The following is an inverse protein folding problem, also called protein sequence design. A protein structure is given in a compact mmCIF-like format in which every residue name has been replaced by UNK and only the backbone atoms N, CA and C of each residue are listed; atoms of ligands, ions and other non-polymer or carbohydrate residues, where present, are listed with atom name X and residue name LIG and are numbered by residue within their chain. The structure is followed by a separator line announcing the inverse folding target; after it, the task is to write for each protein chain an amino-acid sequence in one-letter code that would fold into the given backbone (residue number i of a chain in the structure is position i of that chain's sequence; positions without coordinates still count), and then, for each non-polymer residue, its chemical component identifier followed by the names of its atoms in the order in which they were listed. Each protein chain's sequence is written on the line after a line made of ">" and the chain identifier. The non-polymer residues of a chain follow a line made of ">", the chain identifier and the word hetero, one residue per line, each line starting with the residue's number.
data_IF_047727725625
#
_entry.id   IF_047727725625
#
_cell.length_a   1.000
_cell.length_b   1.000
_cell.length_c   1.000
_cell.angle_alpha   90.00
_cell.angle_beta   90.00
_cell.angle_gamma   90.00
#
_symmetry.space_group_name_H-M   'P 1'
#
loop_
_entity.id
_entity.type
_entity.pdbx_description
1 polymer ?
#
# COMPACT_ATOMS: atom_id res chain seq x y z
N UNK A 1 63.67 64.95 6.54
CA UNK A 1 62.89 65.19 7.65
C UNK A 1 62.21 63.95 7.77
N UNK A 2 62.27 63.03 8.64
CA UNK A 2 61.49 61.78 8.44
C UNK A 2 60.56 61.62 9.84
N UNK A 3 59.16 61.25 9.49
CA UNK A 3 58.38 60.93 9.70
C UNK A 3 58.05 59.49 10.29
N UNK A 4 57.81 58.92 11.96
CA UNK A 4 57.71 58.05 12.10
C UNK A 4 56.48 57.91 12.38
N UNK A 5 55.70 56.79 11.49
CA UNK A 5 54.31 56.33 11.92
C UNK A 5 54.52 55.18 12.59
N UNK A 6 53.36 55.39 13.75
CA UNK A 6 53.39 54.01 14.73
C UNK A 6 51.77 53.32 14.21
N UNK A 7 52.45 52.28 14.44
CA UNK A 7 51.34 50.87 13.95
C UNK A 7 50.84 50.60 15.19
N UNK A 8 49.65 50.88 15.85
CA UNK A 8 48.60 49.71 16.85
C UNK A 8 48.14 48.74 16.44
N UNK A 9 48.47 48.08 16.86
CA UNK A 9 48.21 46.51 16.72
C UNK A 9 46.58 46.50 17.49
N UNK A 10 45.55 46.44 16.95
CA UNK A 10 44.26 45.67 17.87
C UNK A 10 44.37 43.86 17.89
N UNK A 11 44.60 43.91 19.27
CA UNK A 11 44.30 42.60 19.82
C UNK A 11 42.53 42.26 19.47
N UNK A 12 42.58 41.37 18.91
CA UNK A 12 40.92 41.21 19.09
C UNK A 12 41.11 40.11 19.86
N UNK A 13 40.33 39.73 21.26
CA UNK A 13 39.82 38.78 21.90
C UNK A 13 38.79 37.81 21.55
N UNK A 14 38.83 36.60 20.43
CA UNK A 14 37.76 36.07 20.35
C UNK A 14 37.05 35.50 21.30
N UNK A 15 36.13 35.36 21.75
CA UNK A 15 35.53 34.77 23.02
C UNK A 15 35.31 32.98 22.33
N UNK A 16 35.63 31.95 22.21
CA UNK A 16 35.18 30.95 21.84
C UNK A 16 34.27 30.80 22.55
N UNK A 17 32.79 30.80 22.53
CA UNK A 17 31.65 29.99 23.47
C UNK A 17 31.54 28.62 22.59
N UNK A 18 32.93 28.22 23.29
CA UNK A 18 31.92 26.21 23.63
C UNK A 18 30.63 25.94 23.74
N UNK A 19 29.75 26.37 22.67
CA UNK A 19 28.54 25.25 23.05
C UNK A 19 28.51 23.96 22.96
N UNK A 20 28.73 23.56 24.45
CA UNK A 20 28.55 21.94 24.98
C UNK A 20 27.41 21.55 24.21
N UNK A 21 27.29 20.69 23.38
CA UNK A 21 26.18 19.73 23.14
C UNK A 21 26.05 19.11 23.82
N UNK A 22 25.29 19.24 25.12
CA UNK A 22 24.81 18.16 26.46
C UNK A 22 23.79 17.24 25.96
N UNK A 23 24.46 16.26 25.36
CA UNK A 23 24.17 14.59 25.52
C UNK A 23 23.05 14.14 26.47
N UNK A 24 21.70 14.67 26.30
CA UNK A 24 20.90 14.69 27.37
C UNK A 24 20.54 12.87 26.44
N UNK A 25 20.60 11.61 27.31
CA UNK A 25 19.85 10.74 27.16
C UNK A 25 18.19 11.32 27.48
N UNK A 26 18.01 11.00 26.32
CA UNK A 26 16.36 11.19 26.34
C UNK A 26 15.39 10.09 27.09
N UNK A 27 14.79 10.68 27.56
CA UNK A 27 13.85 9.68 28.35
C UNK A 27 13.00 8.64 27.58
N UNK A 28 13.00 6.88 27.78
CA UNK A 28 12.39 6.72 27.04
C UNK A 28 11.05 6.39 26.89
N UNK A 29 10.43 6.30 25.76
CA UNK A 29 8.85 6.32 25.72
C UNK A 29 8.38 8.04 25.69
N UNK A 30 9.27 9.21 25.20
CA UNK A 30 9.00 10.58 25.43
C UNK A 30 9.35 11.20 23.78
N UNK A 31 8.62 12.48 23.42
CA UNK A 31 9.13 12.53 22.60
C UNK A 31 9.64 14.19 23.06
N UNK A 32 10.96 14.53 22.31
CA UNK A 32 10.98 16.00 22.12
C UNK A 32 10.24 16.92 21.34
N UNK A 33 10.72 18.08 22.00
CA UNK A 33 9.63 19.26 21.46
C UNK A 33 9.74 19.70 20.09
N UNK A 34 11.25 18.91 18.92
CA UNK A 34 11.08 18.56 17.95
C UNK A 34 10.69 17.88 17.46
N UNK A 35 10.38 16.71 17.90
CA UNK A 35 9.35 15.52 17.04
C UNK A 35 8.27 16.00 17.47
N UNK A 36 7.63 16.41 18.59
CA UNK A 36 6.19 17.13 18.60
C UNK A 36 5.96 18.43 17.83
N UNK A 37 7.07 18.83 16.99
CA UNK A 37 6.41 20.25 16.45
C UNK A 37 6.35 19.28 15.02
N UNK A 38 7.14 18.42 14.73
CA UNK A 38 7.55 17.31 13.21
C UNK A 38 5.88 16.82 13.14
N UNK A 39 5.52 16.48 13.99
CA UNK A 39 3.94 15.47 14.36
C UNK A 39 3.89 14.00 14.74
N UNK A 40 5.22 13.98 15.12
CA UNK A 40 5.38 12.36 16.12
C UNK A 40 4.27 12.24 16.78
N UNK A 41 3.76 11.04 17.09
CA UNK A 41 2.80 10.26 18.27
C UNK A 41 3.24 9.42 18.85
N UNK A 42 3.43 8.73 20.14
CA UNK A 42 3.78 7.85 20.69
C UNK A 42 2.51 6.70 20.34
N UNK A 43 2.69 5.13 20.15
CA UNK A 43 2.37 4.13 20.35
C UNK A 43 2.00 3.49 21.29
N UNK A 44 3.58 3.85 22.01
CA UNK A 44 3.30 3.12 23.52
C UNK A 44 4.01 4.12 24.63
N UNK A 45 3.19 4.21 25.94
CA UNK A 45 3.33 5.23 26.81
C UNK A 45 4.28 5.02 27.62
N UNK A 46 4.97 3.65 28.03
CA UNK A 46 6.48 3.10 29.16
C UNK A 46 5.43 2.52 29.55
N UNK A 47 3.82 2.30 30.08
CA UNK A 47 3.55 2.10 31.64
C UNK A 47 2.23 1.22 30.90
N UNK A 48 1.77 1.02 29.81
CA UNK A 48 0.46 0.66 29.52
C UNK A 48 0.37 -0.23 28.32
N UNK A 49 -0.56 -1.19 27.81
CA UNK A 49 -0.57 -1.44 26.40
C UNK A 49 -1.72 -0.95 25.64
N UNK A 50 -2.45 0.48 26.49
CA UNK A 50 -3.58 1.16 25.61
C UNK A 50 -3.24 1.67 23.95
N UNK A 51 -4.14 1.13 23.67
CA UNK A 51 -4.04 1.22 21.75
C UNK A 51 -3.58 0.27 21.24
N UNK A 52 -3.41 -0.93 22.18
CA UNK A 52 -2.77 -2.44 21.24
C UNK A 52 -3.92 -3.54 21.65
N UNK A 53 -3.79 -4.44 20.81
CA UNK A 53 -4.72 -5.30 21.22
C UNK A 53 -4.45 -6.73 20.75
N UNK A 54 -5.09 -7.97 21.01
CA UNK A 54 -4.69 -8.66 19.89
C UNK A 54 -5.28 -8.79 18.32
N UNK A 55 -4.16 -9.53 17.49
CA UNK A 55 -4.55 -9.69 15.94
C UNK A 55 -6.14 -10.23 16.10
N UNK A 56 -7.30 -9.84 15.26
CA UNK A 56 -8.60 -10.55 15.16
C UNK A 56 -9.03 -10.33 16.91
N UNK A 57 -8.55 -10.08 17.73
CA UNK A 57 -9.39 -9.93 19.35
C UNK A 57 -9.77 -8.46 19.55
N UNK A 58 -10.18 -8.26 20.81
CA UNK A 58 -10.83 -7.23 21.37
C UNK A 58 -9.72 -6.59 23.07
N UNK A 59 -9.23 -7.64 22.74
CA UNK A 59 -8.82 -7.63 24.51
C UNK A 59 -7.03 -7.90 24.38
N UNK A 60 -6.17 -7.82 24.91
CA UNK A 60 -4.92 -8.38 25.13
C UNK A 60 -4.96 -9.51 25.77
N UNK A 61 -4.58 -10.73 25.32
CA UNK A 61 -3.81 -12.14 25.67
C UNK A 61 -2.57 -12.22 26.58
N UNK A 62 -2.28 -12.98 27.30
CA UNK A 62 -0.85 -13.95 27.73
C UNK A 62 -0.25 -14.22 26.35
N UNK A 63 0.39 -13.61 25.05
CA UNK A 63 2.24 -13.34 25.95
C UNK A 63 2.22 -12.13 26.03
N UNK A 64 1.78 -10.65 25.90
CA UNK A 64 2.61 -9.64 25.95
C UNK A 64 2.29 -8.99 27.49
N UNK A 65 2.97 -8.34 27.88
CA UNK A 65 3.35 -7.46 28.99
C UNK A 65 3.72 -6.41 29.13
N UNK A 66 3.96 -5.45 30.23
CA UNK A 66 4.87 -4.28 30.26
C UNK A 66 5.79 -4.83 31.43
N UNK A 67 7.35 -4.40 30.93
CA UNK A 67 8.10 -4.79 31.51
C UNK A 67 9.29 -3.71 31.79
N UNK A 68 9.98 -3.11 32.96
CA UNK A 68 10.87 -1.54 32.82
C UNK A 68 10.37 -0.96 31.38
N UNK A 69 9.50 -0.46 31.08
CA UNK A 69 9.01 0.47 30.75
C UNK A 69 9.03 -0.08 28.96
N UNK A 70 9.04 -1.10 28.76
CA UNK A 70 8.87 -2.02 27.38
C UNK A 70 7.69 -2.92 27.19
N UNK A 71 7.34 -2.49 26.06
CA UNK A 71 6.25 -3.84 25.65
C UNK A 71 7.42 -4.94 25.39
N UNK A 72 7.17 -6.15 26.54
CA UNK A 72 7.35 -7.44 26.07
C UNK A 72 6.71 -8.47 26.04
N UNK A 73 7.35 -9.06 24.98
CA UNK A 73 6.86 -10.70 24.18
C UNK A 73 7.35 -11.74 25.17
N UNK A 74 6.78 -11.97 25.44
CA UNK A 74 6.99 -13.08 26.40
C UNK A 74 7.91 -14.43 26.27
N UNK A 75 7.96 -14.68 24.51
CA UNK A 75 8.36 -15.80 23.63
C UNK A 75 7.65 -17.12 24.03
N UNK A 76 6.04 -17.02 24.53
CA UNK A 76 5.26 -17.87 24.20
C UNK A 76 4.47 -18.10 23.07
N UNK A 77 4.23 -17.02 22.09
CA UNK A 77 3.98 -17.16 21.11
C UNK A 77 4.26 -18.53 20.20
N UNK A 78 3.94 -18.08 18.82
CA UNK A 78 3.87 -19.67 17.74
C UNK A 78 3.55 -18.81 16.63
N UNK A 79 3.60 -19.47 15.50
CA UNK A 79 3.55 -18.74 14.02
C UNK A 79 1.93 -18.83 13.72
N UNK A 80 1.11 -19.04 14.88
CA UNK A 80 -0.22 -19.09 14.75
C UNK A 80 -0.80 -17.96 15.58
N UNK A 81 0.42 -17.72 16.66
CA UNK A 81 -0.71 -16.97 17.89
C UNK A 81 0.59 -16.37 18.04
N UNK A 82 0.40 -14.81 19.19
CA UNK A 82 1.33 -14.23 19.89
C UNK A 82 1.77 -12.99 19.07
N UNK A 83 0.69 -12.26 18.49
CA UNK A 83 0.29 -10.66 17.22
C UNK A 83 -0.37 -9.96 18.35
N UNK A 84 -0.11 -8.81 18.30
CA UNK A 84 -0.57 -7.73 19.33
C UNK A 84 -0.34 -6.54 17.75
N UNK A 85 -1.41 -5.89 17.66
CA UNK A 85 -1.80 -4.84 16.47
C UNK A 85 -2.43 -3.48 17.13
N UNK A 86 -1.97 -2.45 16.90
CA UNK A 86 -2.65 -0.71 17.08
C UNK A 86 -4.11 -1.30 16.93
N UNK A 87 -4.78 -0.18 17.66
CA UNK A 87 -6.22 0.07 17.71
C UNK A 87 -6.32 1.24 16.02
N UNK A 88 -5.25 1.43 15.61
CA UNK A 88 -5.62 2.83 14.73
C UNK A 88 -4.59 2.33 13.28
N UNK A 89 -4.82 2.55 12.32
CA UNK A 89 -4.69 2.18 10.99
C UNK A 89 -3.54 3.41 10.33
N UNK A 90 -2.74 2.95 10.18
CA UNK A 90 -2.00 4.18 8.91
C UNK A 90 -1.59 3.62 7.78
N UNK A 91 -1.57 4.72 6.84
CA UNK A 91 -1.45 4.61 5.68
C UNK A 91 -0.11 4.96 5.23
N UNK A 92 0.25 6.28 5.02
CA UNK A 92 1.83 6.36 5.12
C UNK A 92 2.20 7.17 6.13
N UNK A 93 3.22 6.83 6.56
CA UNK A 93 3.83 6.99 7.83
C UNK A 93 5.72 7.17 7.84
N UNK A 94 6.04 7.65 8.84
CA UNK A 94 7.44 7.02 9.04
C UNK A 94 7.10 6.25 10.79
N UNK A 95 7.44 4.90 10.84
CA UNK A 95 7.15 4.34 11.85
C UNK A 95 8.59 4.04 12.51
N UNK A 96 9.40 4.62 14.19
CA UNK A 96 10.01 4.19 15.03
C UNK A 96 9.86 3.07 16.02
N UNK A 97 10.69 2.55 16.31
CA UNK A 97 10.84 1.30 17.55
C UNK A 97 12.45 1.48 17.56
N UNK A 98 12.71 1.36 19.38
CA UNK A 98 13.60 0.61 19.97
C UNK A 98 13.41 -0.89 19.54
N UNK A 99 14.39 -1.81 19.68
CA UNK A 99 13.84 -3.36 19.67
C UNK A 99 15.35 -3.68 20.72
N UNK A 100 15.27 -5.10 21.06
CA UNK A 100 16.20 -5.73 21.64
C UNK A 100 15.50 -7.18 22.13
N UNK A 101 16.17 -7.80 21.23
CA UNK A 101 15.72 -9.52 21.45
C UNK A 101 17.01 -10.30 22.52
N UNK A 102 16.45 -11.40 22.72
CA UNK A 102 17.51 -12.44 23.24
C UNK A 102 18.28 -12.96 22.37
N UNK A 103 18.75 -13.64 22.72
CA UNK A 103 20.20 -15.13 21.75
C UNK A 103 19.34 -15.63 21.13
N UNK A 104 19.52 -15.70 19.79
CA UNK A 104 18.63 -16.37 18.69
C UNK A 104 17.38 -16.10 18.53
N UNK A 105 17.13 -15.17 19.27
CA UNK A 105 15.49 -14.45 18.86
C UNK A 105 14.79 -14.19 18.01
N UNK A 106 13.92 -14.33 17.67
CA UNK A 106 12.96 -14.40 16.39
C UNK A 106 12.38 -12.77 16.52
N UNK A 107 11.61 -11.85 15.88
CA UNK A 107 10.31 -11.41 15.98
C UNK A 107 10.08 -10.45 14.78
N UNK A 108 9.21 -9.98 14.50
CA UNK A 108 8.90 -8.89 13.61
C UNK A 108 8.28 -7.65 13.70
N UNK A 109 8.37 -6.77 13.09
CA UNK A 109 7.30 -5.55 12.77
C UNK A 109 7.16 -5.24 11.37
N UNK A 110 5.27 -5.70 11.62
CA UNK A 110 4.84 -5.66 10.26
C UNK A 110 3.80 -4.43 10.23
N UNK A 111 2.91 -3.95 8.90
CA UNK A 111 2.71 -2.74 8.96
C UNK A 111 1.50 -2.96 7.39
N UNK A 112 0.98 -2.17 7.42
CA UNK A 112 -0.54 -2.32 6.38
C UNK A 112 -1.60 -3.85 7.03
N UNK A 113 -1.28 -4.39 8.36
CA UNK A 113 -2.10 -5.59 8.39
C UNK A 113 -3.45 -5.01 8.30
N UNK A 114 -4.13 -5.97 8.00
CA UNK A 114 -5.67 -6.00 7.63
C UNK A 114 -6.25 -7.29 8.36
N UNK A 115 -7.19 -7.07 9.23
CA UNK A 115 -7.99 -7.78 9.81
C UNK A 115 -9.21 -8.52 9.41
N UNK A 116 -9.66 -9.45 9.88
CA UNK A 116 -10.64 -10.50 9.15
C UNK A 116 -10.60 -11.95 9.70
N UNK A 117 -12.10 -12.21 9.63
CA UNK A 117 -12.05 -13.87 10.39
C UNK A 117 -11.55 -14.61 9.23
N UNK A 118 -11.31 -14.39 8.03
CA UNK A 118 -10.71 -15.37 6.68
C UNK A 118 -9.16 -15.02 7.29
N UNK A 119 -8.50 -14.34 7.92
CA UNK A 119 -7.12 -14.04 8.21
C UNK A 119 -6.63 -14.35 9.29
N UNK A 120 -6.04 -16.14 9.55
CA UNK A 120 -5.79 -16.47 10.95
C UNK A 120 -4.59 -15.68 11.40
N UNK A 121 -3.70 -15.65 10.67
CA UNK A 121 -2.36 -14.43 11.08
C UNK A 121 -1.86 -13.24 10.14
N UNK A 122 -1.49 -12.15 10.61
CA UNK A 122 -1.12 -10.71 10.30
C UNK A 122 -0.42 -11.03 8.84
N UNK A 123 0.64 -11.79 8.96
CA UNK A 123 1.47 -11.65 7.28
C UNK A 123 1.12 -12.21 6.46
N UNK A 124 -0.18 -12.59 6.42
CA UNK A 124 -0.95 -13.25 5.20
C UNK A 124 -1.49 -11.74 4.39
N UNK A 125 -1.21 -10.69 5.16
CA UNK A 125 -2.11 -9.16 4.84
C UNK A 125 -0.86 -8.37 4.44
N UNK A 126 0.06 -7.83 5.93
CA UNK A 126 0.86 -7.39 6.27
C UNK A 126 2.18 -7.54 5.90
N UNK A 127 2.87 -6.78 5.15
CA UNK A 127 4.21 -6.71 4.66
C UNK A 127 5.16 -6.98 6.27
N UNK A 128 6.11 -7.71 6.55
CA UNK A 128 6.89 -7.66 7.62
C UNK A 128 8.62 -7.60 7.66
N UNK A 129 8.85 -5.87 8.63
CA UNK A 129 10.52 -5.77 8.07
C UNK A 129 10.79 -6.82 9.78
N UNK A 130 11.97 -7.88 9.53
CA UNK A 130 12.12 -8.82 9.91
C UNK A 130 13.11 -8.37 11.16
N UNK A 131 13.15 -9.48 12.25
CA UNK A 131 13.88 -8.90 13.54
C UNK A 131 14.32 -10.42 13.87
N UNK A 132 15.27 -10.73 13.68
CA UNK A 132 16.66 -11.32 14.16
C UNK A 132 17.81 -11.52 14.43
N UNK A 133 18.00 -12.03 15.55
CA UNK A 133 19.46 -12.53 16.26
C UNK A 133 20.32 -13.78 15.20
N UNK A 134 20.68 -13.08 14.16
CA UNK A 134 21.52 -14.25 13.24
C UNK A 134 22.19 -14.88 13.47
N UNK A 135 23.45 -14.19 13.91
CA UNK A 135 24.52 -14.99 14.51
C UNK A 135 24.55 -16.17 14.78
N UNK A 136 23.15 -16.22 16.12
CA UNK A 136 23.30 -16.95 17.05
C UNK A 136 21.51 -17.76 16.59
N UNK A 137 21.02 -17.85 15.81
CA UNK A 137 19.96 -18.26 15.62
C UNK A 137 20.41 -19.98 15.24
N UNK A 138 19.61 -20.58 15.62
CA UNK A 138 19.65 -22.06 15.78
C UNK A 138 19.70 -23.16 14.40
N UNK A 139 18.97 -22.31 13.46
CA UNK A 139 18.93 -23.04 11.95
C UNK A 139 19.53 -22.19 10.77
N UNK A 140 19.94 -22.69 9.84
CA UNK A 140 20.47 -21.67 9.07
C UNK A 140 19.25 -20.92 7.99
N UNK A 141 19.15 -19.57 8.29
CA UNK A 141 18.78 -18.77 7.54
C UNK A 141 18.96 -18.48 6.05
N UNK A 142 17.93 -18.30 5.39
CA UNK A 142 17.93 -17.96 4.28
C UNK A 142 18.41 -16.44 4.02
N UNK A 143 18.55 -16.03 2.77
CA UNK A 143 19.23 -14.44 2.77
C UNK A 143 17.23 -13.77 2.87
N UNK A 144 16.19 -14.45 2.79
CA UNK A 144 14.94 -13.62 2.50
C UNK A 144 14.23 -13.74 3.95
N UNK A 145 15.14 -14.64 4.46
CA UNK A 145 14.54 -14.63 6.79
C UNK A 145 15.41 -13.59 7.52
N UNK A 146 16.75 -12.84 6.90
CA UNK A 146 17.61 -12.28 7.76
C UNK A 146 17.06 -11.11 8.05
N UNK A 147 17.22 -9.97 9.05
CA UNK A 147 17.30 -8.90 9.48
C UNK A 147 17.06 -8.16 8.82
N UNK A 148 16.17 -6.89 8.78
CA UNK A 148 15.71 -5.82 8.28
C UNK A 148 15.01 -6.24 6.82
N UNK A 149 15.01 -7.29 6.08
CA UNK A 149 14.42 -7.45 5.12
C UNK A 149 13.14 -7.31 4.71
N UNK A 150 12.25 -7.36 3.75
CA UNK A 150 10.84 -7.07 3.75
C UNK A 150 10.54 -8.65 3.09
N UNK A 151 10.49 -8.99 4.33
CA UNK A 151 10.46 -10.76 4.76
C UNK A 151 9.69 -11.53 3.50
N UNK A 152 10.24 -11.94 2.62
CA UNK A 152 10.36 -13.15 1.61
C UNK A 152 9.94 -12.11 0.33
N UNK A 153 10.83 -10.84 -0.06
CA UNK A 153 10.36 -9.98 -0.90
C UNK A 153 11.41 -9.01 -1.22
N UNK A 154 12.09 -8.01 -0.32
CA UNK A 154 13.40 -7.51 -0.82
C UNK A 154 14.41 -7.64 0.45
N UNK A 155 16.07 -8.32 -0.16
CA UNK A 155 17.00 -7.54 0.54
C UNK A 155 17.66 -6.59 0.85
N UNK A 156 18.26 -6.13 2.15
CA UNK A 156 18.67 -4.93 2.53
C UNK A 156 20.05 -5.32 1.70
N UNK A 157 20.79 -4.21 1.45
CA UNK A 157 22.24 -3.79 1.75
C UNK A 157 22.97 -4.15 2.60
N UNK A 158 23.64 -5.19 2.45
CA UNK A 158 24.75 -5.74 3.62
C UNK A 158 25.54 -4.63 3.96
N UNK A 159 26.36 -4.50 2.83
CA UNK A 159 27.48 -3.01 3.90
C UNK A 159 27.09 -2.12 4.42
N UNK A 160 25.47 -1.80 4.19
CA UNK A 160 24.80 -0.96 5.45
C UNK A 160 24.67 -1.12 6.84
N UNK A 161 24.58 -2.82 6.78
CA UNK A 161 24.30 -3.80 8.20
C UNK A 161 25.07 -3.34 9.23
N UNK A 162 24.41 -2.14 10.38
CA UNK A 162 24.96 -2.13 11.47
C UNK A 162 24.54 -2.14 12.38
N UNK A 163 24.41 -3.88 13.16
CA UNK A 163 23.87 -4.34 14.39
C UNK A 163 24.40 -4.30 15.89
N UNK A 164 23.68 -3.69 16.52
CA UNK A 164 24.13 -4.36 17.80
C UNK A 164 23.96 -5.90 18.48
N UNK A 165 24.72 -6.26 19.27
CA UNK A 165 24.28 -7.48 19.38
C UNK A 165 23.23 -8.29 20.47
N UNK A 166 22.95 -9.57 20.36
CA UNK A 166 21.29 -9.54 21.19
C UNK A 166 22.05 -9.00 22.69
N UNK A 167 20.55 -8.48 23.42
CA UNK A 167 20.47 -7.81 24.77
C UNK A 167 21.03 -6.66 25.10
N UNK A 168 21.19 -6.04 23.59
CA UNK A 168 21.50 -4.49 23.60
C UNK A 168 20.49 -4.07 22.40
N UNK A 169 20.35 -2.75 22.64
CA UNK A 169 19.08 -2.03 22.12
C UNK A 169 19.88 -1.58 20.56
N UNK A 170 18.81 -1.90 19.59
CA UNK A 170 18.82 -1.20 18.50
C UNK A 170 17.51 -0.50 17.91
N UNK A 171 17.66 0.49 17.18
CA UNK A 171 16.25 1.27 16.38
C UNK A 171 16.41 1.00 15.01
N UNK A 172 15.14 0.93 14.88
CA UNK A 172 14.61 0.44 13.64
C UNK A 172 13.79 1.59 12.96
N UNK A 173 13.64 1.87 11.77
CA UNK A 173 12.61 2.87 11.25
C UNK A 173 12.21 2.53 9.63
N UNK A 174 10.87 2.27 9.65
CA UNK A 174 9.69 2.52 8.39
C UNK A 174 9.53 3.40 7.68
N UNK A 175 9.83 3.62 6.54
CA UNK A 175 9.24 5.09 5.93
C UNK A 175 8.09 4.29 4.96
N UNK A 176 6.92 4.80 4.89
CA UNK A 176 6.01 3.86 3.78
C UNK A 176 5.27 5.72 3.25
N UNK A 177 5.83 5.98 2.19
CA UNK A 177 5.56 7.33 1.26
C UNK A 177 4.71 6.98 0.26
N UNK A 178 3.36 7.14 0.03
CA UNK A 178 2.51 6.50 -1.42
C UNK A 178 3.01 5.67 -2.21
N UNK A 179 3.58 4.18 -1.56
CA UNK A 179 4.06 3.36 -2.09
C UNK A 179 5.67 2.81 -2.06
N UNK A 180 6.89 4.54 -1.98
CA UNK A 180 7.62 3.97 -1.44
C UNK A 180 7.96 3.48 -0.21
N UNK A 181 9.04 2.58 -0.11
CA UNK A 181 8.88 2.29 1.18
C UNK A 181 10.93 2.18 1.34
N UNK A 182 11.27 2.00 2.55
CA UNK A 182 12.57 2.74 3.57
C UNK A 182 12.24 1.44 4.51
N UNK A 183 13.32 0.61 4.57
CA UNK A 183 13.78 -0.12 5.98
C UNK A 183 15.15 0.70 6.30
N UNK A 184 15.11 0.98 7.58
CA UNK A 184 16.67 2.06 8.31
C UNK A 184 16.63 1.13 9.68
N UNK A 185 17.63 0.87 10.24
CA UNK A 185 18.37 0.22 10.98
C UNK A 185 19.67 0.86 11.84
N UNK A 186 19.75 1.69 12.55
CA UNK A 186 20.46 2.29 13.70
C UNK A 186 20.98 3.71 13.22
N UNK A 187 19.64 4.49 12.08
CA UNK A 187 20.31 5.39 11.71
C UNK A 187 20.49 5.20 10.04
N UNK A 188 20.71 4.25 9.90
CA UNK A 188 21.64 3.95 8.13
C UNK A 188 20.08 3.46 7.62
N UNK A 189 20.11 3.95 6.13
CA UNK A 189 18.91 2.95 5.38
C UNK A 189 19.95 1.93 4.61
N UNK A 190 18.42 0.69 5.15
CA UNK A 190 19.49 -0.41 4.92
C UNK A 190 19.01 -1.11 3.35
N UNK A 191 17.51 -0.57 3.50
CA UNK A 191 16.81 -1.13 2.31
C UNK A 191 15.44 0.08 1.47
N UNK A 192 15.49 0.40 0.44
CA UNK A 192 14.30 0.91 -0.28
C UNK A 192 13.43 0.43 -1.41
N UNK A 193 12.43 0.34 -1.64
CA UNK A 193 11.67 -0.46 -2.82
C UNK A 193 10.56 0.26 -2.94
N UNK A 194 10.07 0.25 -4.77
CA UNK A 194 8.68 0.93 -4.81
C UNK A 194 7.77 -0.25 -4.71
N UNK A 195 6.50 -0.59 -3.68
CA UNK A 195 5.31 -1.19 -3.85
C UNK A 195 4.41 -1.41 -5.21
N UNK A 196 4.11 -2.12 -5.17
CA UNK A 196 2.43 -2.42 -6.73
C UNK A 196 3.80 -2.01 -7.88
N UNK A 197 4.45 -1.79 -8.02
CA UNK A 197 5.36 -1.82 -9.31
C UNK A 197 5.65 -3.67 -9.97
N UNK A 198 5.58 -3.74 -11.46
CA UNK A 198 5.44 -4.85 -12.21
C UNK A 198 6.65 -6.03 -11.45
N UNK A 199 7.75 -5.58 -10.59
CA UNK A 199 8.82 -6.13 -9.86
C UNK A 199 8.27 -6.61 -8.45
N UNK A 200 7.28 -5.97 -8.14
CA UNK A 200 6.91 -6.08 -6.22
C UNK A 200 6.07 -7.14 -7.12
N UNK A 201 4.86 -7.05 -8.04
CA UNK A 201 4.09 -8.16 -8.20
C UNK A 201 4.64 -9.62 -8.52
N UNK A 202 5.97 -9.54 -9.44
CA UNK A 202 6.41 -10.97 -9.38
C UNK A 202 7.06 -11.34 -8.64
N UNK A 203 7.43 -10.80 -7.82
CA UNK A 203 8.25 -11.28 -6.43
C UNK A 203 6.72 -12.01 -5.54
N UNK A 204 6.25 -11.03 -5.29
CA UNK A 204 5.13 -11.65 -4.42
C UNK A 204 4.18 -13.10 -5.08
N UNK A 205 3.83 -12.84 -6.28
CA UNK A 205 3.61 -13.68 -7.13
C UNK A 205 4.36 -15.26 -7.73
N UNK A 206 5.68 -15.04 -7.49
CA UNK A 206 6.50 -16.04 -7.26
C UNK A 206 7.03 -16.61 -6.55
N UNK A 207 7.03 -16.37 -5.12
CA UNK A 207 7.62 -17.04 -4.01
C UNK A 207 6.86 -16.89 -2.77
N UNK A 208 6.80 -17.04 -1.93
CA UNK A 208 6.67 -17.71 -0.43
C UNK A 208 4.99 -16.82 -0.62
N UNK A 209 4.77 -15.51 -0.86
CA UNK A 209 3.41 -15.11 -1.23
C UNK A 209 1.97 -15.49 -2.29
N UNK A 210 2.82 -16.56 -3.35
CA UNK A 210 2.23 -16.90 -4.10
C UNK A 210 0.60 -17.17 -3.81
N UNK A 211 0.40 -17.87 -2.63
CA UNK A 211 -0.53 -18.28 -2.29
C UNK A 211 -1.41 -17.12 -1.04
N UNK A 212 -0.43 -16.09 -0.53
CA UNK A 212 -1.42 -15.26 -0.21
C UNK A 212 -1.71 -14.35 -1.31
N UNK A 213 -3.22 -14.28 -1.74
CA UNK A 213 -3.72 -12.84 -2.54
C UNK A 213 -3.67 -11.44 -1.93
N UNK A 214 -4.07 -11.66 -0.94
CA UNK A 214 -4.62 -10.00 -0.82
C UNK A 214 -2.65 -9.38 0.72
N UNK A 215 -1.75 -10.56 0.44
CA UNK A 215 -0.45 -9.74 1.07
C UNK A 215 -0.09 -8.32 -0.30
N UNK A 216 0.22 -7.90 1.13
CA UNK A 216 0.99 -6.31 0.65
C UNK A 216 0.07 -5.32 -0.29
N UNK A 217 -1.91 -5.51 -0.36
CA UNK A 217 -2.00 -4.92 -1.32
C UNK A 217 -3.00 -3.58 -0.59
N UNK A 218 -2.87 -3.70 0.94
CA UNK A 218 -3.71 -2.60 1.62
C UNK A 218 -2.52 -1.36 1.58
N UNK A 219 -3.46 -0.40 1.48
CA UNK A 219 -2.92 1.29 1.07
C UNK A 219 -3.00 1.76 2.62
N UNK A 220 -3.85 1.05 3.68
CA UNK A 220 -3.75 1.25 4.57
C UNK A 220 -4.25 0.30 5.98
N UNK A 221 -3.34 0.17 6.98
CA UNK A 221 -3.86 -0.94 7.78
C UNK A 221 -3.02 -0.96 9.11
N UNK A 222 -2.89 -1.83 10.37
CA UNK A 222 -2.52 -1.51 11.80
C UNK A 222 -0.74 -2.12 11.22
N UNK A 223 0.12 -1.27 12.59
CA UNK A 223 1.33 -1.74 13.04
C UNK A 223 0.64 -3.14 13.63
N UNK A 224 1.80 -4.01 13.79
CA UNK A 224 1.69 -5.24 14.74
C UNK A 224 3.37 -5.88 14.58
N UNK A 225 3.36 -6.39 16.23
CA UNK A 225 4.14 -6.80 16.64
C UNK A 225 3.94 -8.31 16.90
N UNK A 226 4.96 -8.73 16.71
CA UNK A 226 4.80 -11.05 16.46
C UNK A 226 5.71 -11.26 18.12
N UNK A 227 5.18 -12.27 18.55
CA UNK A 227 5.94 -13.20 19.52
C UNK A 227 5.87 -14.29 18.74
N UNK A 228 7.33 -14.61 17.84
CA UNK A 228 7.54 -15.79 17.54
C UNK A 228 8.42 -16.94 18.62
N UNK A 229 8.10 -17.26 19.83
CA UNK A 229 8.64 -18.38 20.59
C UNK A 229 9.84 -17.91 21.38
N UNK A 230 10.33 -16.58 21.05
CA UNK A 230 11.17 -15.98 21.66
C UNK A 230 11.08 -14.44 22.76
N UNK A 231 11.58 -14.18 23.85
CA UNK A 231 11.10 -12.99 24.66
C UNK A 231 12.08 -11.55 23.49
N UNK A 232 10.96 -10.69 23.10
CA UNK A 232 11.46 -9.78 22.71
C UNK A 232 10.97 -8.57 23.53
N UNK A 233 11.47 -7.55 23.78
CA UNK A 233 11.65 -5.65 24.18
C UNK A 233 11.40 -5.04 23.27
N UNK A 234 10.11 -3.88 22.90
CA UNK A 234 10.54 -3.10 22.64
C UNK A 234 10.15 -1.70 23.26
N UNK A 235 10.74 -0.66 22.75
CA UNK A 235 10.50 0.72 23.67
C UNK A 235 10.26 1.85 22.10
N UNK A 236 10.10 2.81 22.76
CA UNK A 236 10.36 4.32 21.97
C UNK A 236 9.38 4.15 20.58
N UNK A 237 8.55 3.34 20.36
CA UNK A 237 7.36 2.84 19.52
C UNK A 237 6.50 4.58 19.07
N UNK A 238 6.84 5.38 18.11
CA UNK A 238 6.25 6.00 17.92
C UNK A 238 6.14 6.03 16.19
N UNK A 239 5.17 7.12 15.87
CA UNK A 239 4.52 7.00 14.56
C UNK A 239 4.31 8.76 13.66
N UNK A 240 4.86 9.26 12.55
CA UNK A 240 4.45 10.63 11.98
C UNK A 240 3.57 10.02 10.56
N UNK A 241 2.72 10.53 10.80
CA UNK A 241 1.90 10.16 9.49
C UNK A 241 2.28 11.61 8.67
N UNK A 242 2.58 10.75 7.36
CA UNK A 242 2.59 11.32 5.80
C UNK A 242 1.61 12.08 4.95
N UNK A 243 1.42 13.06 3.95
CA UNK A 243 0.50 13.26 3.62
C UNK A 243 0.04 12.01 2.42
N UNK A 244 -0.85 11.87 2.15
CA UNK A 244 -1.41 11.39 0.76
C UNK A 244 -1.16 12.57 -0.66
N UNK A 245 -0.26 11.67 -1.52
CA UNK A 245 0.01 12.74 -2.94
C UNK A 245 -1.17 11.96 -4.21
N UNK A 246 -1.41 13.35 -4.44
CA UNK A 246 -2.32 13.24 -5.70
C UNK A 246 -1.66 13.58 -6.82
N UNK A 247 -1.58 12.87 -7.72
CA UNK A 247 -1.56 12.51 -9.01
C UNK A 247 -2.68 12.97 -10.24
N UNK A 248 -1.97 12.83 -11.49
CA UNK A 248 -2.58 13.22 -12.50
C UNK A 248 -1.87 12.04 -13.28
N UNK A 249 -2.63 11.07 -13.92
CA UNK A 249 -1.79 9.84 -14.49
C UNK A 249 -2.61 10.04 -16.19
N UNK A 250 -1.94 10.00 -16.82
CA UNK A 250 -2.67 9.62 -18.35
C UNK A 250 -3.02 7.81 -18.47
N UNK A 251 -3.63 7.71 -18.06
CA UNK A 251 -3.39 5.55 -18.34
C UNK A 251 -3.61 5.58 -20.08
N UNK A 252 -3.92 6.36 -21.18
CA UNK A 252 -3.57 5.97 -22.63
C UNK A 252 -3.26 7.29 -23.22
N UNK A 253 -1.73 6.62 -23.99
CA UNK A 253 -1.22 8.02 -24.53
C UNK A 253 -1.38 8.08 -25.82
N UNK A 254 -2.15 7.53 -26.42
CA UNK A 254 -3.05 7.89 -27.53
C UNK A 254 -1.92 7.20 -28.72
N UNK A 255 -1.18 6.56 -28.66
CA UNK A 255 -0.12 5.80 -29.38
C UNK A 255 0.35 4.26 -28.97
N UNK A 256 0.11 3.75 -28.09
CA UNK A 256 0.18 2.11 -27.69
C UNK A 256 -0.34 1.94 -26.55
N UNK A 257 -0.05 0.44 -26.29
CA UNK A 257 -0.64 -0.05 -25.31
C UNK A 257 0.53 -0.51 -24.28
N UNK A 258 1.55 0.15 -24.09
CA UNK A 258 2.58 -0.10 -22.79
C UNK A 258 2.36 -0.23 -21.56
N UNK A 259 1.15 1.12 -21.34
CA UNK A 259 0.68 1.14 -19.90
C UNK A 259 -0.41 -0.49 -19.73
N UNK A 260 -0.72 -0.92 -20.43
CA UNK A 260 -1.51 -1.93 -19.96
C UNK A 260 -0.78 -3.85 -20.65
N UNK A 261 -2.06 -4.35 -19.94
CA UNK A 261 -1.67 -5.84 -20.35
C UNK A 261 -3.04 -6.72 -20.89
N UNK A 262 -3.29 -7.32 -22.02
CA UNK A 262 -3.85 -7.66 -22.62
C UNK A 262 -4.24 -9.13 -22.08
N UNK A 263 -5.21 -9.39 -21.78
CA UNK A 263 -6.16 -11.46 -21.18
C UNK A 263 -7.41 -11.52 -22.30
N UNK A 264 -7.28 -12.27 -22.71
CA UNK A 264 -8.20 -13.45 -23.79
C UNK A 264 -7.42 -13.01 -24.89
N UNK A 265 -8.34 -13.58 -25.77
CA UNK A 265 -7.90 -13.12 -27.54
C UNK A 265 -8.43 -12.22 -28.07
N UNK A 266 -9.30 -11.56 -27.23
CA UNK A 266 -9.84 -9.78 -27.95
C UNK A 266 -9.05 -9.04 -28.63
N UNK A 267 -9.67 -8.63 -29.47
CA UNK A 267 -8.31 -7.64 -30.06
C UNK A 267 -8.38 -6.44 -29.23
N UNK A 268 -6.75 -5.51 -28.99
CA UNK A 268 -7.24 -4.21 -28.44
C UNK A 268 -5.92 -3.92 -29.14
N UNK A 269 -5.92 -2.72 -29.59
CA UNK A 269 -5.16 -2.02 -30.97
C UNK A 269 -5.73 -0.56 -30.70
N UNK A 270 -5.10 0.39 -31.53
CA UNK A 270 -4.42 1.74 -31.06
C UNK A 270 -4.41 2.02 -32.67
N UNK A 271 -5.53 3.01 -32.95
CA UNK A 271 -5.52 3.34 -34.32
C UNK A 271 -6.39 5.02 -34.12
N UNK A 272 -5.55 5.99 -35.24
CA UNK A 272 -5.71 7.58 -35.26
C UNK A 272 -6.25 7.98 -33.65
N UNK A 273 -5.00 7.56 -32.93
CA UNK A 273 -4.82 8.04 -31.48
C UNK A 273 -6.19 7.10 -30.53
N UNK A 274 -6.97 6.55 -31.61
CA UNK A 274 -7.79 5.78 -30.29
C UNK A 274 -7.07 4.21 -30.35
N UNK A 275 -7.94 4.04 -28.79
CA UNK A 275 -7.90 2.80 -28.31
C UNK A 275 -9.08 2.09 -28.61
N UNK A 276 -8.90 1.07 -29.53
CA UNK A 276 -9.80 0.34 -30.00
C UNK A 276 -9.79 -1.32 -29.29
N UNK A 277 -11.30 -1.70 -28.86
CA UNK A 277 -11.11 -3.00 -28.67
C UNK A 277 -12.71 -3.52 -29.51
N UNK A 278 -12.29 -4.37 -30.42
CA UNK A 278 -13.27 -5.54 -30.78
C UNK A 278 -12.99 -6.90 -30.75
N UNK A 279 -14.60 -7.62 -30.67
CA UNK A 279 -14.66 -8.82 -30.75
C UNK A 279 -13.69 -10.13 -30.94
N UNK A 280 -12.84 -10.76 -30.97
CA UNK A 280 -11.95 -11.59 -31.47
C UNK A 280 -12.51 -12.41 -32.12
N UNK A 281 -11.77 -14.25 -32.95
CA UNK A 281 -12.23 -14.93 -33.35
C UNK A 281 -12.96 -16.19 -32.44
N UNK A 282 -12.72 -16.09 -30.84
CA UNK A 282 -13.61 -17.09 -29.97
C UNK A 282 -14.46 -16.75 -29.73
N UNK A 283 -14.91 -15.40 -30.05
CA UNK A 283 -16.10 -14.32 -29.37
C UNK A 283 -16.26 -15.02 -28.03
N UNK A 284 -15.44 -14.66 -27.14
CA UNK A 284 -14.83 -14.77 -25.90
C UNK A 284 -15.08 -13.55 -24.54
N UNK A 285 -14.43 -13.73 -23.60
CA UNK A 285 -14.23 -12.26 -22.20
C UNK A 285 -13.05 -12.12 -22.71
N UNK A 286 -13.10 -10.86 -23.38
CA UNK A 286 -11.33 -9.99 -23.09
C UNK A 286 -11.15 -8.87 -22.49
N UNK A 287 -9.88 -8.47 -21.56
CA UNK A 287 -9.66 -7.62 -20.91
C UNK A 287 -8.56 -6.80 -21.45
N UNK A 288 -8.42 -5.53 -21.26
CA UNK A 288 -7.09 -4.78 -20.95
C UNK A 288 -7.28 -3.89 -19.54
N UNK A 289 -5.94 -4.33 -18.72
CA UNK A 289 -5.41 -4.11 -17.79
C UNK A 289 -4.72 -3.05 -17.46
N UNK A 290 -4.57 -2.27 -16.43
CA UNK A 290 -3.20 -1.26 -16.34
C UNK A 290 -2.50 -2.02 -15.68
N UNK A 291 -1.14 -2.03 -16.16
CA UNK A 291 0.01 -2.35 -15.23
C UNK A 291 0.09 -1.76 -13.95
N UNK A 292 -0.67 -0.50 -13.60
CA UNK A 292 -0.41 -0.13 -12.27
C UNK A 292 -1.58 -0.13 -11.47
N UNK A 293 -1.46 -0.09 -10.18
CA UNK A 293 -2.19 -0.47 -9.39
C UNK A 293 -2.80 1.00 -8.69
N UNK A 294 -4.15 0.92 -8.80
CA UNK A 294 -5.00 2.37 -7.66
C UNK A 294 -6.28 1.82 -6.86
N UNK A 295 -5.73 2.54 -5.56
CA UNK A 295 -6.64 2.45 -4.30
C UNK A 295 -8.40 3.73 -4.33
N UNK A 296 -7.99 4.92 -4.31
CA UNK A 296 -8.85 5.97 -4.40
C UNK A 296 -8.24 7.04 -5.75
N UNK A 297 -9.15 7.11 -6.23
CA UNK A 297 -9.55 8.21 -7.50
C UNK A 297 -10.34 8.79 -7.84
N UNK A 298 -10.15 9.37 -9.23
CA UNK A 298 -11.17 9.95 -10.09
C UNK A 298 -11.26 9.55 -11.42
N UNK A 299 -11.63 8.44 -12.07
CA UNK A 299 -11.55 8.17 -13.57
C UNK A 299 -12.27 8.87 -14.43
N UNK A 300 -11.61 9.72 -15.58
CA UNK A 300 -12.83 10.11 -16.16
C UNK A 300 -12.11 9.29 -17.83
N UNK A 301 -13.18 8.74 -18.39
CA UNK A 301 -12.99 8.03 -19.88
C UNK A 301 -14.01 8.96 -20.89
N UNK A 302 -13.67 9.01 -22.08
CA UNK A 302 -14.55 8.80 -23.34
C UNK A 302 -13.94 7.55 -24.09
N UNK A 303 -15.99 7.18 -24.49
CA UNK A 303 -16.35 5.84 -25.40
C UNK A 303 -17.14 6.27 -26.36
N UNK A 304 -17.22 5.20 -27.38
CA UNK A 304 -17.84 5.45 -28.39
C UNK A 304 -18.56 3.76 -29.07
N UNK A 305 -19.62 3.28 -28.81
CA UNK A 305 -20.18 2.51 -29.02
C UNK A 305 -19.97 1.83 -30.25
N UNK A 306 -20.25 1.22 -31.08
CA UNK A 306 -20.31 0.42 -32.48
C UNK A 306 -20.95 -1.06 -32.35
N UNK A 307 -22.10 -1.28 -33.29
CA UNK A 307 -22.84 -2.65 -33.19
C UNK A 307 -23.23 -2.66 -31.73
N UNK A 308 -23.10 -4.13 -31.16
CA UNK A 308 -24.13 -4.38 -30.27
C UNK A 308 -22.79 -3.93 -28.72
N UNK A 309 -22.11 -3.27 -28.77
CA UNK A 309 -21.12 -3.36 -28.10
C UNK A 309 -21.41 -3.38 -26.68
N UNK A 310 -21.58 -4.38 -26.12
CA UNK A 310 -21.38 -4.87 -24.57
C UNK A 310 -19.73 -4.40 -23.70
N UNK A 311 -19.29 -3.61 -23.09
CA UNK A 311 -18.20 -3.83 -22.36
C UNK A 311 -18.12 -3.19 -21.18
N UNK A 312 -17.24 -2.85 -20.54
CA UNK A 312 -16.96 -2.12 -19.14
C UNK A 312 -16.11 -1.84 -18.43
N UNK A 313 -15.83 -1.03 -17.47
CA UNK A 313 -14.98 -0.44 -17.27
C UNK A 313 -13.99 -0.81 -15.35
N UNK A 314 -13.95 -2.08 -15.08
CA UNK A 314 -13.37 -2.67 -14.07
C UNK A 314 -12.76 -2.02 -12.98
N UNK A 315 -13.09 -1.32 -11.65
CA UNK A 315 -12.74 -0.61 -10.56
C UNK A 315 -11.98 -1.97 -9.39
N UNK A 316 -10.31 -1.60 -8.96
CA UNK A 316 -9.97 -2.39 -8.10
C UNK A 316 -10.19 -4.09 -8.63
N UNK A 317 -10.14 -3.95 -9.54
CA UNK A 317 -10.09 -5.53 -10.04
C UNK A 317 -8.65 -6.12 -9.47
N UNK A 318 -8.81 -7.49 -10.05
CA UNK A 318 -7.61 -8.37 -10.12
C UNK A 318 -8.32 -9.76 -10.92
N UNK A 319 -6.86 -9.52 -11.73
CA UNK A 319 -6.39 -10.61 -12.71
C UNK A 319 -6.44 -11.94 -11.99
N UNK A 320 -6.93 -12.98 -12.49
CA UNK A 320 -6.98 -14.27 -12.11
C UNK A 320 -6.49 -15.42 -12.84
N UNK A 321 -5.83 -16.64 -12.48
CA UNK A 321 -5.61 -17.35 -13.61
C UNK A 321 -6.79 -17.59 -14.79
N UNK A 322 -6.32 -17.69 -16.42
CA UNK A 322 -7.14 -17.86 -17.01
C UNK A 322 -7.73 -16.41 -17.47
N UNK A 323 -8.70 -15.97 -18.50
CA UNK A 323 -9.29 -14.96 -18.81
C UNK A 323 -10.41 -14.21 -17.61
N UNK A 324 -9.65 -13.92 -16.34
CA UNK A 324 -11.00 -13.65 -15.43
C UNK A 324 -10.50 -13.02 -14.61
N UNK A 325 -11.32 -11.94 -14.50
CA UNK A 325 -11.30 -10.43 -13.97
C UNK A 325 -12.11 -10.52 -12.80
N UNK A 326 -11.62 -10.23 -10.88
CA UNK A 326 -12.66 -9.92 -10.71
C UNK A 326 -12.98 -8.49 -9.94
N UNK A 327 -13.65 -8.44 -9.41
CA UNK A 327 -14.00 -6.55 -9.47
C UNK A 327 -15.51 -6.34 -9.70
N UNK A 328 -15.46 -4.72 -9.43
CA UNK A 328 -16.70 -4.20 -9.82
C UNK A 328 -16.65 -3.45 -11.02
N UNK A 329 -17.48 -3.81 -12.45
CA UNK A 329 -17.71 -3.47 -12.92
C UNK A 329 -18.54 -2.18 -13.14
N UNK A 330 -17.88 -0.78 -13.72
CA UNK A 330 -19.20 0.10 -14.02
C UNK A 330 -19.39 0.09 -15.46
N UNK A 331 -20.92 -0.33 -15.94
CA UNK A 331 -21.21 -1.24 -16.86
C UNK A 331 -20.61 -0.11 -18.46
N UNK A 332 -20.48 -0.44 -19.88
CA UNK A 332 -20.42 0.13 -21.02
C UNK A 332 -21.71 -0.94 -21.57
N UNK A 333 -22.40 -0.74 -21.73
CA UNK A 333 -23.71 -1.70 -22.76
C UNK A 333 -24.74 -0.70 -23.56
N UNK A 334 -25.54 -0.78 -24.86
CA UNK A 334 -26.21 -0.84 -25.70
C UNK A 334 -27.44 0.26 -24.64
N UNK A 335 -28.20 0.93 -25.25
CA UNK A 335 -29.24 1.58 -24.46
C UNK A 335 -30.22 0.59 -23.70
N UNK A 336 -30.52 0.86 -22.54
CA UNK A 336 -31.38 0.20 -21.80
C UNK A 336 -30.74 -1.18 -21.09
N UNK A 337 -29.60 -1.16 -20.51
CA UNK A 337 -28.44 -2.39 -20.66
C UNK A 337 -27.72 -2.27 -19.89
N UNK A 338 -27.77 -0.94 -18.61
CA UNK A 338 -27.63 -0.47 -17.22
C UNK A 338 -26.14 0.08 -17.52
N UNK A 339 -25.90 0.90 -18.56
CA UNK A 339 -24.79 2.08 -18.67
C UNK A 339 -24.38 2.83 -17.36
N UNK A 340 -23.37 2.73 -16.72
CA UNK A 340 -23.25 3.75 -15.37
C UNK A 340 -23.63 2.56 -14.04
N UNK A 341 -24.13 1.57 -14.20
CA UNK A 341 -24.80 0.60 -13.24
C UNK A 341 -23.18 0.17 -12.77
N UNK A 342 -23.43 -0.76 -11.50
CA UNK A 342 -22.47 -1.67 -10.87
C UNK A 342 -23.15 -3.14 -10.63
N UNK A 343 -22.03 -4.21 -11.28
CA UNK A 343 -21.91 -5.28 -11.34
C UNK A 343 -20.71 -5.75 -10.56
N UNK A 344 -21.13 -6.80 -9.62
CA UNK A 344 -19.79 -7.46 -9.13
C UNK A 344 -19.48 -8.76 -9.77
N UNK A 345 -18.43 -8.88 -10.35
CA UNK A 345 -17.74 -10.42 -11.25
C UNK A 345 -17.30 -11.33 -10.31
N UNK A 346 -17.93 -12.22 -10.93
CA UNK A 346 -18.00 -13.63 -9.94
C UNK A 346 -18.48 -13.06 -8.41
N UNK A 347 -19.07 -12.58 -7.99
CA UNK A 347 -19.29 -12.39 -6.71
C UNK A 347 -20.87 -12.45 -6.19
N UNK A 348 -21.37 -11.21 -6.56
CA UNK A 348 -22.98 -10.89 -6.02
C UNK A 348 -23.58 -10.43 -7.14
N UNK A 349 -23.16 -10.58 -8.68
CA UNK A 349 -23.78 -10.21 -9.58
C UNK A 349 -24.28 -8.50 -9.53
N UNK A 350 -25.04 -8.14 -10.41
CA UNK A 350 -26.09 -6.83 -10.28
C UNK A 350 -26.47 -6.40 -8.90
N UNK A 351 -25.34 -5.09 -8.18
CA UNK A 351 -25.39 -4.33 -7.10
C UNK A 351 -26.55 -2.94 -7.51
N UNK A 352 -26.30 -2.64 -8.62
CA UNK A 352 -27.02 -1.42 -8.95
C UNK A 352 -26.96 -1.58 -10.51
N UNK A 353 -28.41 -1.77 -10.59
CA UNK A 353 -29.06 -1.49 -12.07
C UNK A 353 -29.56 0.29 -12.41
N UNK A 354 -29.54 0.51 -13.60
CA UNK A 354 -29.86 2.00 -14.13
C UNK A 354 -31.22 2.17 -14.52
N UNK A 355 -32.13 2.74 -14.16
CA UNK A 355 -33.93 2.88 -14.63
C UNK A 355 -33.38 3.30 -16.17
N UNK A 356 -34.64 2.58 -17.04
CA UNK A 356 -34.03 3.14 -18.29
C UNK A 356 -33.97 4.52 -19.09
N UNK A 357 -35.00 5.51 -18.32
CA UNK A 357 -35.05 6.74 -18.59
C UNK A 357 -34.12 7.62 -17.88
N UNK A 358 -33.09 6.89 -17.32
CA UNK A 358 -31.67 7.61 -16.77
C UNK A 358 -31.18 7.48 -17.66
N UNK A 359 -30.85 6.42 -18.51
CA UNK A 359 -30.12 6.10 -19.56
C UNK A 359 -30.20 7.28 -21.20
N UNK A 360 -31.22 7.94 -20.90
CA UNK A 360 -31.81 8.71 -22.59
C UNK A 360 -30.63 9.50 -22.48
N UNK A 361 -29.52 9.59 -21.84
CA UNK A 361 -28.57 10.46 -21.86
C UNK A 361 -27.57 9.79 -22.93
N UNK A 362 -27.52 8.71 -22.86
CA UNK A 362 -26.07 7.73 -23.90
C UNK A 362 -26.56 8.51 -25.24
N UNK A 363 -25.48 8.89 -25.79
CA UNK A 363 -25.44 8.98 -26.90
C UNK A 363 -24.65 7.86 -27.35
N UNK A 364 -25.55 6.55 -28.46
CA UNK A 364 -25.62 5.67 -28.61
C UNK A 364 -25.09 5.86 -30.14
N UNK A 365 -23.69 5.36 -30.32
CA UNK A 365 -22.69 5.45 -31.46
C UNK A 365 -22.33 6.93 -31.67
N UNK A 366 -22.32 7.86 -30.54
CA UNK A 366 -21.54 8.71 -30.64
C UNK A 366 -20.26 8.50 -29.10
N UNK A 367 -19.45 9.57 -28.88
CA UNK A 367 -18.69 9.85 -27.65
C UNK A 367 -19.62 10.19 -26.17
N UNK A 368 -19.83 9.56 -25.95
CA UNK A 368 -20.21 9.38 -23.95
C UNK A 368 -18.54 9.83 -23.27
N UNK A 369 -19.03 10.71 -22.14
CA UNK A 369 -17.96 10.43 -21.08
C UNK A 369 -18.78 9.74 -20.30
N UNK A 370 -17.43 9.19 -19.32
CA UNK A 370 -17.96 8.34 -17.67
C UNK A 370 -16.73 8.54 -17.28
N UNK A 371 -17.31 9.42 -16.26
CA UNK A 371 -16.85 9.43 -15.06
C UNK A 371 -17.27 8.33 -13.53
N UNK A 372 -16.02 8.03 -13.10
CA UNK A 372 -16.09 6.91 -12.00
C UNK A 372 -15.21 7.94 -10.90
N UNK A 373 -16.01 7.81 -9.67
CA UNK A 373 -15.08 8.09 -8.52
C UNK A 373 -14.93 7.53 -7.54
N UNK A 374 -13.93 6.49 -6.98
CA UNK A 374 -13.82 5.59 -5.88
C UNK A 374 -13.24 6.51 -4.84
N UNK A 375 -13.51 6.01 -3.56
CA UNK A 375 -12.49 6.99 -2.22
C UNK A 375 -13.29 6.23 -1.29
N UNK A 376 -12.50 5.55 -0.69
CA UNK A 376 -12.63 4.25 0.59
C UNK A 376 -14.13 3.28 -0.13
N UNK A 377 -14.88 3.23 0.20
CA UNK A 377 -15.51 1.79 0.40
C UNK A 377 -17.22 3.12 -0.90
N UNK A 378 -16.80 4.20 -0.96
CA UNK A 378 -17.72 4.54 -1.86
C UNK A 378 -17.62 4.79 -3.18
N UNK A 379 -18.17 4.57 -4.13
CA UNK A 379 -17.94 4.13 -5.29
C UNK A 379 -19.54 5.17 -6.19
N UNK A 380 -18.95 6.43 -6.57
CA UNK A 380 -19.65 7.05 -7.91
C UNK A 380 -19.75 7.10 -9.51
N UNK A 381 -20.37 7.26 -10.26
CA UNK A 381 -20.43 7.22 -11.60
C UNK A 381 -21.28 8.40 -12.20
N UNK A 382 -20.68 8.99 -13.33
CA UNK A 382 -21.80 9.89 -13.96
C UNK A 382 -21.18 9.54 -15.76
N UNK A 383 -22.73 9.75 -16.16
CA UNK A 383 -22.55 9.90 -17.32
C UNK A 383 -22.92 10.65 -18.02
N UNK A 384 -22.06 11.04 -19.26
CA UNK A 384 -22.51 12.49 -19.68
C UNK A 384 -22.61 13.76 -18.56
N UNK A 385 -22.17 13.73 -17.34
CA UNK A 385 -21.90 14.47 -16.29
C UNK A 385 -23.33 14.75 -15.54
N UNK A 386 -24.01 13.61 -15.91
CA UNK A 386 -25.07 13.19 -15.13
C UNK A 386 -24.70 12.02 -13.81
N UNK A 387 -25.24 12.25 -12.52
CA UNK A 387 -25.34 11.27 -11.56
C UNK A 387 -25.50 10.26 -12.04
N UNK A 388 -25.28 8.86 -11.70
CA UNK A 388 -25.58 7.12 -12.11
C UNK A 388 -26.07 7.03 -11.00
N UNK A 389 -24.57 6.85 -10.32
CA UNK A 389 -24.76 5.60 -8.96
C UNK A 389 -24.17 6.58 -8.14
N UNK A 390 -24.34 6.27 -7.13
CA UNK A 390 -23.85 6.84 -5.34
C UNK A 390 -24.12 5.72 -4.37
N UNK A 391 -22.61 4.88 -4.57
CA UNK A 391 -23.04 3.75 -3.46
C UNK A 391 -21.99 3.18 -2.54
N UNK A 392 -22.08 2.78 -1.67
CA UNK A 392 -21.03 2.75 -0.07
C UNK A 392 -21.59 0.92 -0.17
N UNK A 393 -19.95 0.34 -0.06
CA UNK A 393 -20.24 -1.25 0.62
C UNK A 393 -18.78 -1.18 0.34
N UNK A 394 -18.59 -1.92 1.94
CA UNK A 394 -17.12 -2.43 2.53
C UNK A 394 -16.30 -3.20 2.03
N UNK A 395 -17.42 -3.94 1.02
CA UNK A 395 -16.47 -5.24 -0.05
C UNK A 395 -15.41 -4.28 -0.86
N UNK A 396 -16.16 -3.04 -1.17
CA UNK A 396 -14.91 -1.98 -2.50
C UNK A 396 -14.22 -1.22 -1.80
N UNK A 397 -13.93 -1.16 -0.49
CA UNK A 397 -13.00 -0.49 0.28
C UNK A 397 -12.12 -0.67 0.80
N UNK A 398 -11.96 -2.36 0.63
CA UNK A 398 -10.25 -2.81 0.74
C UNK A 398 -9.26 -3.05 -0.24
N UNK A 399 -8.19 -1.93 0.12
CA UNK A 399 -7.06 -2.23 -1.11
C UNK A 399 -6.64 -1.68 -2.30
N UNK A 400 -5.94 -1.76 -3.20
CA UNK A 400 -5.67 -1.93 -4.29
C UNK A 400 -6.02 -2.74 -5.57
N UNK A 401 -6.08 -1.94 -6.82
CA UNK A 401 -6.59 -3.23 -7.64
C UNK A 401 -5.96 -2.48 -9.07
N UNK A 402 -6.33 -3.11 -10.62
CA UNK A 402 -6.29 -2.60 -11.40
C UNK A 402 -7.27 -2.25 -12.35
N UNK A 403 -7.70 -1.48 -13.15
CA UNK A 403 -8.61 -0.29 -13.82
C UNK A 403 -8.56 -1.22 -15.15
N UNK A 404 -9.63 -2.31 -15.59
CA UNK A 404 -9.71 -3.14 -16.53
C UNK A 404 -10.33 -2.43 -17.32
N UNK A 405 -10.75 -2.61 -18.65
CA UNK A 405 -11.90 -2.78 -20.42
C UNK A 405 -12.13 -3.87 -20.28
N UNK A 406 -13.28 -3.94 -20.53
CA UNK A 406 -13.58 -5.80 -20.88
C UNK A 406 -14.11 -5.27 -22.39
N UNK A 407 -14.40 -6.49 -23.23
CA UNK A 407 -15.07 -6.76 -23.89
C UNK A 407 -16.09 -8.11 -23.64
N UNK A 408 -17.14 -8.36 -23.66
CA UNK A 408 -17.88 -8.78 -23.66
C UNK A 408 -17.85 -10.05 -24.29
N UNK A 409 -18.33 -11.27 -23.59
CA UNK A 409 -18.67 -12.85 -24.59
C UNK A 409 -19.56 -12.52 -26.40
N UNK A 410 -20.14 -13.43 -27.27
CA UNK A 410 -21.00 -13.29 -27.76
C UNK A 410 -20.67 -13.32 -29.42
N UNK A 411 -19.48 -12.05 -29.26
CA UNK A 411 -18.92 -11.44 -30.54
C UNK A 411 -20.05 -10.20 -30.95
N UNK A 412 -19.23 -9.37 -31.59
CA UNK A 412 -20.07 -8.14 -32.64
C UNK A 412 -19.57 -6.99 -31.98
N UNK A 413 -18.97 -6.77 -31.05
CA UNK A 413 -18.31 -5.74 -29.83
C UNK A 413 -17.88 -4.71 -30.80
N UNK A 414 -17.86 -3.30 -30.56
CA UNK A 414 -16.30 -2.93 -30.93
C UNK A 414 -16.82 -1.47 -30.20
N UNK A 415 -15.82 -0.80 -29.53
CA UNK A 415 -16.33 -0.12 -28.74
C UNK A 415 -14.09 0.89 -28.62
N UNK A 416 -14.94 2.19 -28.99
CA UNK A 416 -13.48 3.01 -28.87
C UNK A 416 -13.43 3.78 -27.80
N UNK A 417 -12.40 4.03 -27.24
CA UNK A 417 -12.18 4.33 -26.01
C UNK A 417 -10.46 5.56 -26.51
N UNK A 418 -10.76 6.66 -25.81
CA UNK A 418 -9.90 8.03 -25.76
C UNK A 418 -10.19 8.41 -24.11
N UNK A 419 -9.02 9.50 -24.06
CA UNK A 419 -8.86 10.80 -22.92
C UNK A 419 -9.29 10.03 -21.63
N UNK A 420 -8.67 8.62 -21.55
CA UNK A 420 -8.78 8.05 -20.46
C UNK A 420 -7.54 8.25 -19.42
N UNK A 421 -8.04 9.18 -18.22
CA UNK A 421 -7.17 9.80 -17.60
C UNK A 421 -7.92 9.74 -15.90
N UNK A 422 -6.69 9.99 -14.71
CA UNK A 422 -7.07 9.51 -13.33
C UNK A 422 -6.20 10.21 -12.50
N UNK A 423 -7.03 10.58 -11.39
CA UNK A 423 -6.07 12.05 -10.34
C UNK A 423 -6.55 10.77 -9.32
N UNK A 424 -5.29 10.34 -8.49
CA UNK A 424 -5.59 9.84 -7.40
C UNK A 424 -5.88 10.83 -6.32
N UNK A 425 -6.77 9.93 -5.39
CA UNK A 425 -7.20 10.57 -4.34
C UNK A 425 -6.51 11.04 -3.43
#
# INVERSE_FOLDING_TARGET
>A
MRLKGTIQTLLLSGVIVAVGASCSSQVPNTLTDAEKAEGWELLFDGQTLNGWRDFNGTALTEPWTVVDGCIQAKGAGSDGTGYIVTDKQYENFELSWDWKLTKGGNSGMLYHVVEGRQYQVPYVTGPEYQLIDEPNFPDKLEDWQKLGVDYAMHLPDQAKMKVNPYGQWNNSKIVFDNGHVEHWLNGQKVLEFEAWTDDWFERKNSGKWENAPEYGLATKGLFCLQDHGDPASFRNIKVKKLPRKTREVTLFNGKDLSNWVAYGTELWYVEDGLLICESGPDKGYGYLATREYYDDYDLSVEFKQEADGNSGVFIRSTVGRGVRVNGWQVEVAPPNHDTGGIYESYGRNWLIQIPDEKENILKYGDWNTLRIRVQGDNVKTYLNGEQMVDFTDEKIGKGIGRIALQIHDGGGIKVYWRNLKLTTL
#
